data_IF_240118925985
#
_entry.id   IF_240118925985
#
_cell.length_a   1.000
_cell.length_b   1.000
_cell.length_c   1.000
_cell.angle_alpha   90.00
_cell.angle_beta   90.00
_cell.angle_gamma   90.00
#
_symmetry.space_group_name_H-M   'P 1'
#
loop_
_entity.id
_entity.type
_entity.pdbx_description
1 polymer ?
#
# COMPACT_ATOMS: atom_id res chain seq x y z
N UNK A 1 -12.07 21.43 -4.75
CA UNK A 1 -10.47 22.12 -4.81
C UNK A 1 -9.88 20.48 -5.02
N UNK A 2 -9.80 19.65 -5.59
CA UNK A 2 -9.41 18.57 -5.96
C UNK A 2 -8.84 17.70 -7.62
N UNK A 3 -8.78 19.21 -8.52
CA UNK A 3 -8.51 18.53 -9.87
C UNK A 3 -7.10 18.00 -9.93
N UNK A 4 -5.83 17.97 -8.56
CA UNK A 4 -4.27 18.24 -9.39
C UNK A 4 -3.82 17.18 -9.35
N UNK A 5 -4.55 15.72 -8.81
CA UNK A 5 -3.62 14.59 -8.93
C UNK A 5 -4.82 13.17 -9.13
N UNK A 6 -5.00 12.51 -10.42
CA UNK A 6 -6.45 11.84 -10.26
C UNK A 6 -6.23 10.85 -9.86
N UNK A 7 -4.68 9.87 -9.73
CA UNK A 7 -4.91 8.85 -8.67
C UNK A 7 -4.48 9.15 -7.35
N UNK A 8 -4.19 10.44 -6.58
CA UNK A 8 -5.20 11.09 -5.27
C UNK A 8 -6.33 10.60 -4.75
N UNK A 9 -7.02 10.96 -6.00
CA UNK A 9 -8.54 10.84 -5.52
C UNK A 9 -9.07 9.68 -6.18
N UNK A 10 -8.96 8.65 -6.97
CA UNK A 10 -9.25 7.34 -6.95
C UNK A 10 -8.43 6.78 -6.00
N UNK A 11 -7.29 7.56 -4.95
CA UNK A 11 -7.05 6.66 -3.37
C UNK A 11 -7.98 7.05 -2.63
N UNK A 12 -8.67 7.99 -2.40
CA UNK A 12 -9.49 8.85 -1.84
C UNK A 12 -11.03 7.78 -1.67
N UNK A 13 -10.98 8.03 -2.84
CA UNK A 13 -12.48 7.18 -3.35
C UNK A 13 -12.67 5.56 -3.00
N UNK A 14 -11.17 5.02 -3.03
CA UNK A 14 -11.59 3.86 -2.85
C UNK A 14 -11.42 3.41 -1.14
N UNK A 15 -10.57 4.11 -0.25
CA UNK A 15 -10.58 4.18 0.85
C UNK A 15 -11.77 4.53 1.75
N UNK A 16 -12.79 5.23 1.42
CA UNK A 16 -14.09 5.47 1.67
C UNK A 16 -14.59 4.17 0.76
N UNK A 17 -14.71 3.38 0.27
CA UNK A 17 -15.26 2.44 -0.29
C UNK A 17 -14.72 1.40 0.54
N UNK A 18 -13.47 1.17 1.44
CA UNK A 18 -13.11 0.26 2.21
C UNK A 18 -13.76 0.40 3.85
N UNK A 19 -13.58 1.75 4.10
CA UNK A 19 -14.31 1.80 5.27
C UNK A 19 -16.44 1.81 5.14
N UNK A 20 -16.83 2.08 4.15
CA UNK A 20 -18.08 1.76 4.46
C UNK A 20 -18.50 0.30 4.23
N UNK A 21 -17.47 -0.43 3.27
CA UNK A 21 -17.34 -1.97 3.16
C UNK A 21 -16.87 -2.74 4.75
N UNK A 22 -16.52 -2.06 5.55
CA UNK A 22 -16.46 -2.80 7.03
C UNK A 22 -15.03 -3.15 7.03
N UNK A 23 -14.51 -3.05 6.04
CA UNK A 23 -12.88 -4.47 5.82
C UNK A 23 -12.00 -3.63 6.56
N UNK A 24 -11.40 -4.67 7.66
CA UNK A 24 -10.37 -4.72 8.24
C UNK A 24 -9.29 -4.90 7.33
N UNK A 25 -9.06 -4.93 6.41
CA UNK A 25 -7.65 -5.20 5.68
C UNK A 25 -6.77 -4.20 6.38
N UNK A 26 -5.77 -5.20 7.27
CA UNK A 26 -4.43 -4.14 7.52
C UNK A 26 -3.29 -4.25 6.37
N UNK A 27 -2.06 -2.97 6.99
CA UNK A 27 -1.49 -2.94 6.65
C UNK A 27 -0.80 -3.91 5.74
N UNK A 28 -0.96 -4.90 6.72
CA UNK A 28 0.06 -6.08 6.13
C UNK A 28 -0.76 -7.08 5.01
N UNK A 29 -1.48 -6.85 4.99
CA UNK A 29 -2.23 -7.06 3.70
C UNK A 29 -2.53 -6.53 2.35
N UNK A 30 -1.89 -5.40 2.44
CA UNK A 30 -1.75 -4.50 1.36
C UNK A 30 -0.25 -4.72 1.00
N UNK A 31 0.72 -5.48 1.91
CA UNK A 31 1.53 -5.59 1.30
C UNK A 31 2.18 -6.65 0.73
N UNK A 32 1.27 -7.76 1.10
CA UNK A 32 1.10 -9.09 0.41
C UNK A 32 0.23 -9.22 -0.67
N UNK A 33 -0.67 -8.41 -0.89
CA UNK A 33 -0.99 -8.30 -2.45
C UNK A 33 -0.09 -7.07 -3.68
N UNK A 34 0.88 -6.26 -2.58
CA UNK A 34 1.26 -5.60 -3.86
C UNK A 34 2.87 -6.43 -3.82
N UNK A 35 3.04 -6.89 -3.32
CA UNK A 35 4.52 -8.14 -3.22
C UNK A 35 4.07 -9.31 -4.07
N UNK A 36 2.37 -9.92 -4.13
CA UNK A 36 2.37 -11.05 -4.87
C UNK A 36 2.20 -10.60 -6.40
N UNK A 37 1.39 -9.35 -6.50
CA UNK A 37 1.03 -8.26 -7.86
C UNK A 37 2.12 -8.50 -8.56
N UNK A 38 3.55 -7.87 -7.94
CA UNK A 38 4.13 -8.10 -8.51
C UNK A 38 5.44 -8.89 -9.02
N UNK A 39 5.29 -10.28 -8.13
CA UNK A 39 5.41 -11.25 -8.53
C UNK A 39 5.29 -11.94 -10.09
N UNK A 40 3.87 -11.32 -9.99
CA UNK A 40 2.82 -11.77 -10.93
C UNK A 40 3.83 -10.63 -12.06
N UNK A 41 3.75 -9.97 -12.14
CA UNK A 41 4.16 -8.72 -13.57
C UNK A 41 5.60 -8.56 -13.58
N UNK A 42 6.17 -9.07 -12.99
CA UNK A 42 8.05 -8.56 -12.92
C UNK A 42 8.77 -8.58 -14.54
N UNK A 43 8.13 -9.44 -15.51
CA UNK A 43 8.35 -9.12 -16.55
C UNK A 43 7.89 -8.34 -17.28
N UNK A 44 7.01 -7.29 -16.53
CA UNK A 44 6.28 -6.61 -17.65
C UNK A 44 6.80 -4.92 -16.78
N UNK A 45 7.41 -5.09 -15.40
CA UNK A 45 8.01 -4.04 -14.97
C UNK A 45 9.39 -3.40 -15.32
N UNK A 46 9.67 -1.89 -15.83
CA UNK A 46 11.12 -2.00 -15.46
C UNK A 46 11.34 -1.99 -14.40
N UNK A 47 13.20 -1.88 -14.78
CA UNK A 47 13.78 -1.48 -13.17
C UNK A 47 13.50 0.01 -12.72
N UNK A 48 13.11 0.74 -13.15
CA UNK A 48 12.82 1.59 -12.56
C UNK A 48 11.32 1.69 -11.64
N UNK A 49 10.61 1.28 -12.20
CA UNK A 49 9.06 0.82 -11.93
C UNK A 49 9.42 -0.17 -10.70
N UNK A 50 10.07 -1.04 -10.96
CA UNK A 50 10.71 -2.42 -9.51
C UNK A 50 11.10 -0.89 -8.66
N UNK A 51 12.02 -0.03 -8.91
CA UNK A 51 12.72 0.37 -7.73
C UNK A 51 11.54 1.69 -6.73
N UNK A 52 10.79 2.09 -7.50
CA UNK A 52 10.01 2.23 -7.41
C UNK A 52 8.77 1.81 -6.07
N UNK A 53 8.17 0.76 -6.55
CA UNK A 53 7.55 -0.40 -6.21
C UNK A 53 7.79 -0.68 -4.89
N UNK A 54 9.28 -1.30 -5.04
CA UNK A 54 9.67 -1.31 -3.95
C UNK A 54 10.15 -0.75 -2.65
N UNK A 55 10.09 0.77 -2.81
CA UNK A 55 10.83 1.67 -2.55
C UNK A 55 9.19 2.07 -1.67
N UNK A 56 8.19 1.73 -2.42
CA UNK A 56 6.55 1.74 -1.82
C UNK A 56 6.65 1.16 -0.52
N UNK A 57 6.89 -0.36 -0.69
CA UNK A 57 6.46 -1.15 -0.43
C UNK A 57 7.36 -1.74 1.24
N UNK A 58 8.60 -1.12 1.08
CA UNK A 58 9.36 -1.11 2.09
C UNK A 58 9.31 0.08 3.16
N UNK A 59 8.47 1.14 2.91
CA UNK A 59 8.12 2.40 3.50
C UNK A 59 6.52 2.10 4.53
N UNK A 60 5.58 1.07 3.78
CA UNK A 60 4.59 0.39 4.27
C UNK A 60 4.73 -0.85 5.38
N UNK A 61 5.90 -1.45 4.96
CA UNK A 61 6.53 -2.26 6.17
C UNK A 61 7.20 -1.89 6.95
N UNK A 62 7.77 -0.86 6.99
CA UNK A 62 8.66 0.08 8.10
C UNK A 62 7.05 0.54 8.88
N UNK A 63 6.36 0.89 7.95
CA UNK A 63 5.31 1.42 9.50
C UNK A 63 4.50 0.54 9.84
N UNK A 64 4.18 -0.31 9.04
CA UNK A 64 3.40 -2.19 9.73
C UNK A 64 4.24 -2.63 11.20
N UNK A 65 5.49 -2.32 10.79
CA UNK A 65 6.59 -3.02 12.11
C UNK A 65 6.85 -2.22 12.99
N UNK A 66 6.37 -0.64 12.72
CA UNK A 66 6.44 0.24 13.65
C UNK A 66 5.25 0.24 15.08
N UNK A 67 4.55 0.08 13.95
CA UNK A 67 2.92 0.09 14.71
C UNK A 67 2.91 -1.74 15.73
N UNK A 68 3.63 -2.74 15.02
CA UNK A 68 3.52 -3.87 15.83
C UNK A 68 4.75 -3.69 16.99
N UNK A 69 5.45 -2.85 16.92
CA UNK A 69 6.44 -2.85 18.15
C UNK A 69 6.36 -1.97 19.10
N UNK A 70 5.54 -1.22 18.10
CA UNK A 70 4.63 0.15 19.15
C UNK A 70 3.89 -0.03 20.10
N UNK A 71 2.99 -1.40 19.60
CA UNK A 71 2.15 -2.17 20.90
C UNK A 71 2.70 -2.77 21.69
N UNK A 72 4.15 -2.83 21.67
CA UNK A 72 4.63 -3.88 22.93
C UNK A 72 4.81 -2.83 24.26
N UNK A 73 4.77 -1.75 23.86
CA UNK A 73 5.19 -0.35 25.10
C UNK A 73 3.87 -0.06 25.32
N UNK A 74 2.42 -0.88 26.17
CA UNK A 74 1.72 -0.08 26.81
C UNK A 74 0.94 -1.69 28.13
#
# INVERSE_FOLDING_TARGET
>A
MSDTYPMIALFEAQAEVLDAAGQRTSLDDAIVKLAAWMGLTQDQLSDDDMAILAEVGAIMYRDGLARRMGGWAK
#
